data_IF_614183229907
#
_entry.id   IF_614183229907
#
_cell.length_a   1.000
_cell.length_b   1.000
_cell.length_c   1.000
_cell.angle_alpha   90.00
_cell.angle_beta   90.00
_cell.angle_gamma   90.00
#
_symmetry.space_group_name_H-M   'P 1'
#
loop_
_entity.id
_entity.type
_entity.pdbx_description
1 polymer ?
#
# COMPACT_ATOMS: atom_id res chain seq x y z
N UNK A 1 1.62 6.08 -1.37
CA UNK A 1 1.93 5.59 -0.14
C UNK A 1 2.46 4.53 0.05
N UNK A 2 3.70 4.20 1.20
CA UNK A 2 4.49 3.58 1.26
C UNK A 2 4.61 2.76 2.44
N UNK A 3 5.11 1.18 2.50
CA UNK A 3 4.70 0.72 3.35
C UNK A 3 5.97 0.70 4.53
N UNK A 4 5.42 1.13 5.96
CA UNK A 4 6.31 1.35 6.81
C UNK A 4 6.56 0.17 8.07
N UNK A 5 5.26 -0.73 8.09
CA UNK A 5 4.55 -1.48 9.02
C UNK A 5 5.12 -2.77 9.65
N UNK A 6 6.59 -2.89 8.68
CA UNK A 6 6.98 -4.57 8.83
C UNK A 6 7.61 -4.16 11.12
N UNK A 7 8.16 -3.28 11.05
CA UNK A 7 8.27 -3.37 12.43
C UNK A 7 7.45 -3.15 13.48
N UNK A 8 5.80 -3.92 13.05
CA UNK A 8 5.15 -4.26 14.00
C UNK A 8 4.62 -5.74 13.88
N UNK A 9 5.34 -6.31 13.39
CA UNK A 9 5.29 -7.29 12.96
C UNK A 9 6.87 -8.47 13.54
N UNK A 10 6.59 -10.04 13.81
CA UNK A 10 7.69 -10.72 13.55
C UNK A 10 8.74 -10.23 12.45
N UNK A 11 10.60 -10.33 12.32
CA UNK A 11 11.11 -9.95 11.84
C UNK A 11 11.07 -10.84 10.51
N UNK A 12 11.09 -12.60 11.14
CA UNK A 12 11.15 -13.51 9.61
C UNK A 12 10.02 -13.10 8.52
N UNK A 13 9.11 -12.51 9.02
CA UNK A 13 7.53 -12.63 7.74
C UNK A 13 8.01 -11.19 7.26
N UNK A 14 8.62 -9.94 7.44
CA UNK A 14 9.11 -8.50 6.61
C UNK A 14 9.04 -8.99 4.77
N UNK A 15 9.61 -9.77 4.63
CA UNK A 15 9.58 -9.41 3.18
C UNK A 15 8.76 -10.07 2.55
N UNK A 16 7.42 -11.06 3.24
CA UNK A 16 6.33 -11.47 2.70
C UNK A 16 5.09 -10.40 2.93
N UNK A 17 5.43 -9.50 4.17
CA UNK A 17 4.53 -8.20 4.59
C UNK A 17 5.01 -7.29 3.44
N UNK A 18 5.96 -6.60 3.35
CA UNK A 18 6.20 -5.75 2.39
C UNK A 18 5.80 -6.44 0.92
N UNK A 19 6.01 -6.97 0.79
CA UNK A 19 6.11 -7.76 -0.76
C UNK A 19 4.17 -7.82 -1.00
N UNK A 20 3.51 -8.13 -0.42
CA UNK A 20 2.14 -8.41 -0.01
C UNK A 20 1.33 -6.65 0.05
N UNK A 21 1.89 -6.09 0.41
CA UNK A 21 1.27 -3.97 0.88
C UNK A 21 1.26 -3.65 -0.59
N UNK A 22 2.63 -4.16 -1.25
CA UNK A 22 3.40 -3.64 -2.96
C UNK A 22 2.06 -4.39 -3.47
N UNK A 23 1.79 -4.98 -3.41
CA UNK A 23 1.11 -6.14 -4.01
C UNK A 23 -0.52 -5.14 -4.40
N UNK A 24 -1.00 -4.99 -2.63
CA UNK A 24 -1.88 -4.62 -2.85
C UNK A 24 -1.98 -2.80 -2.97
N UNK A 25 -1.18 -2.11 -3.85
CA UNK A 25 -1.11 -1.35 -4.14
C UNK A 25 0.09 0.13 -3.62
N UNK A 26 0.80 -0.20 -2.56
CA UNK A 26 1.74 0.75 -1.92
C UNK A 26 2.90 0.79 -2.85
N UNK A 27 3.25 2.09 -3.11
CA UNK A 27 4.65 2.46 -4.02
C UNK A 27 5.88 1.89 -4.20
N UNK A 28 6.09 1.70 -2.52
CA UNK A 28 7.21 1.36 -2.14
C UNK A 28 7.66 0.59 -1.00
N UNK A 29 8.52 0.08 -0.25
CA UNK A 29 8.58 -0.57 0.45
C UNK A 29 10.18 -0.49 1.60
N UNK A 30 9.74 0.01 2.64
CA UNK A 30 10.92 0.04 4.02
C UNK A 30 11.81 -0.99 4.13
N UNK A 31 11.69 -2.35 4.28
CA UNK A 31 12.80 -3.31 4.65
C UNK A 31 13.84 -3.68 3.10
N UNK A 32 14.44 -3.80 3.63
CA UNK A 32 15.86 -4.72 2.44
C UNK A 32 15.22 -5.50 2.11
N UNK A 33 15.31 -6.64 2.91
CA UNK A 33 14.29 -7.94 2.29
C UNK A 33 13.20 -8.10 1.37
N UNK A 34 12.20 -6.64 1.97
CA UNK A 34 11.15 -6.31 1.62
C UNK A 34 11.21 -5.94 0.13
N UNK A 35 12.38 -5.31 0.00
CA UNK A 35 12.85 -4.24 -1.68
C UNK A 35 13.31 -5.57 -2.53
N UNK A 36 14.11 -6.31 -1.93
CA UNK A 36 14.54 -7.38 -2.66
C UNK A 36 13.86 -8.41 -3.42
N UNK A 37 13.03 -8.93 -2.22
CA UNK A 37 11.26 -9.62 -2.34
C UNK A 37 10.25 -9.46 -3.64
N UNK A 38 10.74 -7.88 -4.58
CA UNK A 38 9.44 -7.16 -4.75
C UNK A 38 10.40 -6.30 -6.43
N UNK A 39 11.90 -6.89 -5.89
CA UNK A 39 12.84 -6.60 -6.89
C UNK A 39 12.95 -5.23 -7.66
N UNK A 40 12.82 -4.22 -6.10
CA UNK A 40 13.24 -3.08 -6.03
C UNK A 40 13.96 -2.16 -5.17
N UNK A 41 14.12 -0.98 -5.18
CA UNK A 41 15.54 -0.61 -4.10
C UNK A 41 14.33 -0.24 -2.65
N UNK A 42 14.56 -0.76 -1.28
CA UNK A 42 13.71 -0.34 -0.62
C UNK A 42 13.85 1.29 -0.13
N UNK A 43 13.12 2.20 0.25
CA UNK A 43 12.77 3.23 0.53
C UNK A 43 12.79 3.75 2.23
N UNK A 44 13.52 5.16 1.99
CA UNK A 44 13.15 5.40 3.73
C UNK A 44 13.48 7.04 3.62
N UNK A 45 13.57 7.79 4.81
CA UNK A 45 13.48 9.16 5.29
C UNK A 45 14.56 9.22 6.47
N UNK A 46 15.06 10.45 7.17
CA UNK A 46 15.88 10.63 7.93
C UNK A 46 14.91 10.06 9.18
N UNK A 47 15.66 9.06 10.22
CA UNK A 47 14.63 9.32 11.75
C UNK A 47 14.61 10.27 12.35
N UNK A 48 13.73 10.08 13.72
CA UNK A 48 14.06 11.19 14.52
C UNK A 48 15.29 10.81 15.12
N UNK A 49 16.10 9.72 15.23
CA UNK A 49 17.45 9.54 16.13
C UNK A 49 18.60 10.31 15.36
N UNK A 50 17.98 10.32 14.22
CA UNK A 50 19.58 11.38 13.43
C UNK A 50 18.97 12.63 14.33
N UNK A 51 18.37 13.73 14.08
CA UNK A 51 18.07 14.83 14.40
C UNK A 51 18.20 14.87 16.42
N UNK A 52 17.79 13.82 16.75
CA UNK A 52 17.92 13.98 18.42
C UNK A 52 19.61 13.48 18.54
N UNK A 53 20.29 13.61 18.02
CA UNK A 53 21.79 13.33 18.13
C UNK A 53 22.39 14.21 17.61
N UNK A 54 22.00 15.07 16.39
CA UNK A 54 22.92 16.04 15.61
C UNK A 54 21.98 17.74 16.14
N UNK A 55 20.96 17.68 16.39
CA UNK A 55 20.18 18.80 16.56
C UNK A 55 19.09 18.67 14.52
N UNK A 56 18.67 19.77 14.73
CA UNK A 56 17.58 19.77 13.91
C UNK A 56 18.27 20.12 12.12
N UNK A 57 19.16 21.38 12.71
CA UNK A 57 19.79 21.82 11.26
C UNK A 57 20.44 21.11 11.24
N UNK A 58 21.88 20.42 11.56
CA UNK A 58 23.05 19.72 11.13
C UNK A 58 23.10 18.31 11.11
N UNK A 59 21.41 18.03 11.41
CA UNK A 59 20.94 16.65 10.73
C UNK A 59 20.40 16.79 9.45
N UNK A 60 19.76 17.61 9.29
CA UNK A 60 18.95 18.05 7.58
C UNK A 60 20.42 18.15 6.84
N UNK A 61 21.83 19.30 7.24
CA UNK A 61 22.64 19.75 6.27
C UNK A 61 23.15 18.50 6.05
N UNK A 62 23.65 17.71 7.60
CA UNK A 62 24.47 16.76 7.03
C UNK A 62 24.08 15.31 6.20
N UNK A 63 22.38 14.82 6.29
CA UNK A 63 21.93 14.45 5.30
C UNK A 63 21.99 14.91 4.01
N UNK A 64 22.38 15.91 3.51
CA UNK A 64 22.17 16.32 2.18
C UNK A 64 23.56 15.99 1.84
N UNK A 65 24.53 16.48 2.60
CA UNK A 65 25.84 16.13 1.66
C UNK A 65 26.22 14.71 2.23
N UNK A 66 25.68 13.37 2.91
CA UNK A 66 26.80 12.62 2.77
C UNK A 66 25.45 11.46 2.26
N UNK A 67 24.46 12.20 1.94
CA UNK A 67 23.31 10.83 1.49
C UNK A 67 23.58 11.08 0.02
N UNK A 68 23.57 9.68 -0.79
CA UNK A 68 23.44 9.76 -2.21
C UNK A 68 22.45 10.82 -3.02
N UNK A 69 22.71 11.67 -3.87
CA UNK A 69 22.04 12.84 -4.49
C UNK A 69 20.65 12.13 -5.13
N UNK A 70 20.73 10.80 -5.12
CA UNK A 70 19.93 10.36 -6.35
C UNK A 70 18.49 9.72 -5.18
N UNK A 71 18.63 9.86 -3.68
CA UNK A 71 17.76 9.49 -2.87
C UNK A 71 16.97 11.27 -2.48
N UNK A 72 15.63 11.11 -2.56
CA UNK A 72 14.58 12.44 -2.63
C UNK A 72 14.86 12.86 -1.13
N UNK A 73 15.67 14.20 -0.86
CA UNK A 73 15.25 14.55 0.19
C UNK A 73 13.79 14.90 1.13
N UNK A 74 13.94 14.18 2.59
CA UNK A 74 12.09 14.94 3.04
C UNK A 74 13.08 14.87 4.35
N UNK A 75 12.72 16.14 4.62
CA UNK A 75 12.78 17.03 6.01
C UNK A 75 12.02 16.12 7.17
N UNK A 76 12.32 15.55 8.27
CA UNK A 76 11.61 15.25 9.53
C UNK A 76 11.60 16.50 10.17
N UNK A 77 10.38 16.89 10.69
CA UNK A 77 10.01 18.47 10.61
C UNK A 77 9.72 18.53 12.38
N UNK A 78 8.77 17.38 12.81
CA UNK A 78 7.89 17.14 14.13
C UNK A 78 9.17 16.83 15.33
N UNK A 79 10.16 16.60 15.36
CA UNK A 79 11.33 16.41 16.52
C UNK A 79 11.31 17.48 17.76
N UNK A 80 11.62 18.89 17.60
CA UNK A 80 11.73 19.67 18.49
C UNK A 80 10.81 20.87 18.45
N UNK A 81 11.15 21.50 17.12
CA UNK A 81 10.02 22.55 16.67
C UNK A 81 8.80 22.29 16.79
N UNK A 82 8.12 23.12 16.08
CA UNK A 82 6.44 23.17 15.83
C UNK A 82 6.19 22.93 13.86
N UNK A 83 5.60 22.18 13.47
CA UNK A 83 5.94 21.50 11.78
C UNK A 83 6.04 22.94 11.43
N UNK A 84 4.74 24.27 11.68
CA UNK A 84 5.11 24.97 11.18
C UNK A 84 6.20 25.96 11.24
N UNK A 85 7.07 25.92 11.74
CA UNK A 85 8.15 26.91 11.80
C UNK A 85 9.29 25.96 11.69
N UNK A 86 9.34 24.80 11.38
CA UNK A 86 10.18 23.48 11.06
C UNK A 86 10.00 23.74 9.39
N UNK A 87 8.49 23.33 9.38
CA UNK A 87 8.93 23.44 7.77
C UNK A 87 9.14 24.30 7.01
N UNK A 88 9.42 25.90 7.11
CA UNK A 88 9.84 27.15 6.54
C UNK A 88 11.71 26.72 6.91
N UNK A 89 12.07 26.27 7.52
CA UNK A 89 13.63 26.60 7.92
C UNK A 89 14.27 25.26 7.36
N UNK A 90 13.53 23.85 7.22
CA UNK A 90 14.06 23.05 6.74
C UNK A 90 13.88 23.05 4.83
N UNK A 91 12.99 23.89 4.37
CA UNK A 91 13.07 24.62 3.47
C UNK A 91 13.97 25.85 2.40
N UNK A 92 14.51 26.34 4.08
CA UNK A 92 15.34 27.37 3.74
C UNK A 92 16.71 26.82 3.80
N UNK A 93 17.18 25.78 4.21
CA UNK A 93 18.55 25.32 5.09
C UNK A 93 18.44 24.22 3.35
N UNK A 94 17.70 23.23 3.15
CA UNK A 94 17.76 22.04 2.28
C UNK A 94 17.58 22.67 0.74
N UNK A 95 18.55 22.61 0.23
CA UNK A 95 18.59 23.72 -1.36
C UNK A 95 17.41 22.19 -2.17
N UNK A 96 17.80 20.94 -2.16
CA UNK A 96 16.83 20.24 -2.90
C UNK A 96 15.93 20.02 -2.20
N UNK A 97 14.74 20.04 -1.61
CA UNK A 97 14.20 19.77 -0.50
C UNK A 97 12.76 19.07 -1.23
N UNK A 98 12.49 18.15 -1.40
CA UNK A 98 11.00 17.31 -2.46
C UNK A 98 9.86 17.25 -1.30
N UNK A 99 10.39 17.08 -0.14
CA UNK A 99 9.61 16.96 0.94
C UNK A 99 9.81 18.05 2.40
N UNK A 100 8.50 18.09 3.10
CA UNK A 100 8.48 17.77 4.58
C UNK A 100 7.84 16.34 4.72
N UNK A 101 8.54 15.83 6.16
CA UNK A 101 7.32 14.86 6.88
C UNK A 101 7.38 15.06 8.12
N UNK A 102 5.81 15.19 8.26
CA UNK A 102 4.97 15.15 9.39
C UNK A 102 4.57 13.61 10.41
N UNK A 103 5.33 13.06 11.44
CA UNK A 103 4.74 11.98 12.03
C UNK A 103 4.26 12.15 13.44
N UNK A 104 3.81 13.91 13.37
CA UNK A 104 3.19 14.41 14.21
C UNK A 104 2.73 13.63 15.59
N UNK A 105 3.12 13.79 17.00
CA UNK A 105 2.70 12.10 17.99
C UNK A 105 1.21 12.44 18.14
N UNK A 106 0.46 11.56 18.68
CA UNK A 106 -1.04 11.63 19.13
C UNK A 106 -1.16 12.84 20.05
N UNK A 107 -0.50 12.80 20.47
CA UNK A 107 -0.51 14.11 21.81
C UNK A 107 -0.56 15.42 21.65
N UNK A 108 0.42 15.84 20.16
CA UNK A 108 0.07 16.99 19.23
C UNK A 108 -0.99 17.01 18.32
N UNK A 109 -1.27 15.93 18.20
CA UNK A 109 -1.85 15.85 16.38
C UNK A 109 -3.52 15.82 17.07
N UNK A 110 -3.82 17.42 17.48
CA UNK A 110 -5.10 17.90 17.99
C UNK A 110 -5.96 18.07 16.77
N UNK A 111 -5.57 18.55 15.43
CA UNK A 111 -6.58 18.45 14.13
C UNK A 111 -5.44 18.19 13.51
N UNK A 112 -4.76 17.16 12.67
CA UNK A 112 -3.64 16.78 11.96
C UNK A 112 -4.15 17.63 10.61
N UNK A 113 -5.52 17.44 9.91
CA UNK A 113 -5.85 18.17 8.44
C UNK A 113 -5.44 19.26 8.58
N UNK A 114 -5.58 20.45 9.84
CA UNK A 114 -5.27 21.57 9.98
C UNK A 114 -3.89 22.04 9.71
N UNK A 115 -3.06 21.30 10.88
CA UNK A 115 -1.60 21.36 10.98
C UNK A 115 -1.17 21.11 9.50
N UNK A 116 -1.55 19.86 8.28
CA UNK A 116 -1.13 19.63 7.44
C UNK A 116 -1.32 21.17 6.25
N UNK A 117 -2.71 21.50 6.22
CA UNK A 117 -2.84 22.93 5.89
C UNK A 117 -2.21 23.92 6.14
N UNK A 118 -2.04 24.13 7.33
CA UNK A 118 -1.14 25.28 7.94
C UNK A 118 0.12 25.06 7.17
N UNK A 119 1.09 24.00 7.55
CA UNK A 119 2.60 24.20 6.66
C UNK A 119 2.31 24.36 5.40
N UNK A 120 1.35 23.87 4.63
CA UNK A 120 1.30 23.61 3.41
C UNK A 120 0.86 25.70 2.89
N UNK A 121 0.26 26.20 3.48
CA UNK A 121 0.05 27.60 3.53
C UNK A 121 1.54 28.54 3.61
N UNK A 122 2.04 28.07 4.75
CA UNK A 122 3.47 28.78 5.15
C UNK A 122 4.79 28.59 4.05
N UNK A 123 4.65 27.40 3.48
CA UNK A 123 5.18 27.04 2.41
C UNK A 123 5.07 27.67 1.34
N UNK A 124 3.67 28.06 0.51
CA UNK A 124 3.26 28.28 -0.63
C UNK A 124 3.95 29.70 -0.69
N UNK A 125 3.09 30.48 0.88
CA UNK A 125 3.30 32.10 0.87
C UNK A 125 4.95 32.58 0.49
N UNK A 126 5.76 31.54 1.30
CA UNK A 126 7.37 31.78 0.79
C UNK A 126 7.61 31.73 -0.45
N UNK A 127 6.89 30.59 -1.25
CA UNK A 127 7.66 30.38 -2.73
C UNK A 127 8.00 29.22 -2.56
N UNK A 128 7.69 28.11 -1.44
CA UNK A 128 8.21 26.87 -1.64
C UNK A 128 6.69 25.40 -1.91
N UNK A 129 6.13 26.02 -3.08
CA UNK A 129 4.84 25.18 -3.39
C UNK A 129 5.31 24.24 -3.80
N UNK A 130 6.76 23.93 -4.64
CA UNK A 130 7.12 22.26 -5.21
C UNK A 130 7.19 21.37 -3.69
N UNK A 131 7.77 22.03 -2.91
CA UNK A 131 7.81 21.22 -1.50
C UNK A 131 6.73 20.11 -1.22
N UNK A 132 6.70 18.98 -1.50
CA UNK A 132 5.39 18.04 -0.65
C UNK A 132 5.52 17.81 0.63
N UNK A 133 4.70 17.70 0.48
CA UNK A 133 3.85 17.36 2.35
C UNK A 133 3.92 15.77 2.46
N UNK A 134 5.00 15.23 3.21
CA UNK A 134 4.49 13.62 3.44
C UNK A 134 3.99 13.22 5.24
N UNK A 135 3.13 12.33 5.05
CA UNK A 135 2.39 12.40 6.53
C UNK A 135 2.22 10.83 6.73
N UNK A 136 2.99 10.40 8.24
CA UNK A 136 3.02 8.95 8.84
C UNK A 136 2.22 9.02 10.34
N UNK A 137 2.27 7.70 10.74
CA UNK A 137 2.02 7.61 12.31
C UNK A 137 0.51 7.02 11.91
N UNK A 138 0.48 5.91 12.39
CA UNK A 138 -1.39 5.58 12.95
C UNK A 138 -2.15 6.21 11.50
N UNK A 139 -1.55 6.12 10.39
CA UNK A 139 -2.84 5.77 9.19
C UNK A 139 -3.22 5.08 9.21
N UNK A 140 -4.57 5.50 8.16
CA UNK A 140 -5.66 4.00 7.78
C UNK A 140 -6.13 4.64 6.16
N UNK A 141 -7.19 4.09 6.07
CA UNK A 141 -8.15 4.37 5.05
C UNK A 141 -9.29 5.58 5.36
N UNK A 142 -9.17 5.84 6.45
CA UNK A 142 -10.09 7.04 6.84
C UNK A 142 -9.48 8.01 7.20
N UNK A 143 -8.05 8.14 7.69
CA UNK A 143 -7.37 9.57 8.03
C UNK A 143 -6.86 9.63 6.68
N UNK A 144 -6.70 9.03 5.56
CA UNK A 144 -5.83 9.43 4.42
C UNK A 144 -6.47 10.72 4.07
N UNK A 145 -8.10 10.38 3.37
CA UNK A 145 -8.70 11.34 2.65
C UNK A 145 -8.25 12.37 3.02
N UNK A 146 -9.15 12.74 4.31
CA UNK A 146 -9.17 13.88 4.73
C UNK A 146 -7.82 15.04 4.80
N UNK A 147 -6.43 14.29 5.28
CA UNK A 147 -5.27 14.54 4.78
C UNK A 147 -4.61 15.15 3.60
N UNK A 148 -5.11 13.86 2.41
CA UNK A 148 -5.19 14.41 1.38
C UNK A 148 -5.24 15.59 0.54
N UNK A 149 -7.47 15.67 0.71
CA UNK A 149 -7.86 16.50 0.95
C UNK A 149 -6.93 17.82 1.39
N UNK A 150 -6.35 17.94 2.35
CA UNK A 150 -5.22 19.04 3.13
C UNK A 150 -4.62 19.51 2.81
N UNK A 151 -3.84 18.91 1.39
CA UNK A 151 -2.42 19.35 1.06
C UNK A 151 -1.07 17.97 1.19
N UNK A 152 -1.69 16.77 1.62
CA UNK A 152 -0.60 15.96 1.68
C UNK A 152 -0.44 15.19 0.72
N UNK A 153 0.58 15.31 0.27
CA UNK A 153 1.25 14.15 -1.35
C UNK A 153 1.38 12.78 -1.24
N UNK A 154 1.96 12.67 0.03
CA UNK A 154 3.19 11.22 0.31
C UNK A 154 2.32 10.75 1.95
N UNK A 155 2.28 9.27 2.03
CA UNK A 155 1.57 8.72 3.16
C UNK A 155 2.96 7.52 3.21
N UNK A 156 3.16 7.43 4.72
CA UNK A 156 3.93 6.47 5.08
C UNK A 156 2.92 5.67 6.32
N UNK A 157 2.63 4.54 5.44
CA UNK A 157 1.73 3.66 6.33
C UNK A 157 2.21 2.11 6.69
N UNK A 158 1.98 2.16 8.51
CA UNK A 158 2.53 0.85 9.54
C UNK A 158 1.61 -0.17 9.79
N UNK A 159 0.97 -0.06 11.11
CA UNK A 159 -0.11 -1.29 11.34
C UNK A 159 -0.96 -1.18 10.79
N UNK A 160 -1.76 -0.38 9.96
CA UNK A 160 -2.76 -0.27 9.39
C UNK A 160 -2.64 -1.69 8.25
N UNK A 161 -1.80 -1.88 8.15
CA UNK A 161 -1.49 -2.63 6.64
C UNK A 161 -0.20 -3.61 7.33
N UNK A 162 0.33 -3.90 8.13
CA UNK A 162 1.11 -5.15 8.42
C UNK A 162 0.69 -6.11 9.20
N UNK A 163 -0.65 -5.35 9.80
CA UNK A 163 -1.06 -5.91 11.00
C UNK A 163 -2.81 -6.01 10.63
N UNK A 164 -3.06 -5.92 9.16
CA UNK A 164 -4.50 -6.47 8.62
C UNK A 164 -4.56 -7.81 9.55
N UNK A 165 -6.17 -7.42 9.54
CA UNK A 165 -6.87 -9.28 9.65
C UNK A 165 -6.49 -10.32 8.99
N UNK A 166 -6.49 -11.53 9.58
CA UNK A 166 -6.32 -12.82 8.48
C UNK A 166 -7.57 -12.95 7.47
N UNK A 167 -7.47 -13.28 6.18
CA UNK A 167 -8.51 -13.68 5.89
C UNK A 167 -9.19 -15.04 6.94
N UNK A 168 -10.23 -15.37 7.10
CA UNK A 168 -10.35 -17.26 7.72
C UNK A 168 -10.13 -18.38 6.59
N UNK A 169 -9.49 -18.21 5.93
CA UNK A 169 -9.06 -19.67 4.86
C UNK A 169 -9.46 -20.75 5.51
N UNK A 170 -10.37 -21.49 5.08
CA UNK A 170 -10.49 -23.00 5.86
C UNK A 170 -10.29 -24.12 4.35
N UNK A 171 -9.60 -25.27 4.34
CA UNK A 171 -9.59 -26.02 3.30
C UNK A 171 -10.47 -27.34 3.81
N UNK A 172 -11.33 -27.79 2.98
CA UNK A 172 -12.05 -29.27 2.83
C UNK A 172 -12.20 -30.12 1.89
N UNK A 173 -12.53 -31.43 1.83
CA UNK A 173 -12.61 -32.01 1.06
C UNK A 173 -13.93 -32.10 0.69
N UNK A 174 -14.13 -31.80 -0.81
CA UNK A 174 -15.31 -31.25 -1.74
C UNK A 174 -15.79 -32.90 -2.26
N UNK A 175 -14.84 -33.75 -3.04
CA UNK A 175 -14.90 -34.91 -3.65
C UNK A 175 -14.00 -35.94 -3.26
N UNK A 176 -14.32 -37.43 -2.91
CA UNK A 176 -14.01 -38.57 -2.52
C UNK A 176 -14.44 -39.08 -4.39
N UNK A 177 -13.17 -39.97 -4.66
CA UNK A 177 -13.46 -40.94 -5.87
C UNK A 177 -14.03 -40.16 -7.15
N UNK A 178 -14.17 -39.04 -7.20
CA UNK A 178 -14.65 -38.46 -7.81
C UNK A 178 -16.33 -38.40 -7.61
N UNK A 179 -16.81 -38.60 -6.54
CA UNK A 179 -18.22 -38.38 -6.05
C UNK A 179 -18.65 -37.39 -4.97
N UNK A 180 -18.95 -36.28 -5.67
CA UNK A 180 -19.67 -34.92 -4.52
C UNK A 180 -19.25 -35.44 -3.15
N UNK A 181 -19.17 -34.89 -2.41
CA UNK A 181 -18.66 -34.64 -0.62
C UNK A 181 -18.24 -34.03 -0.43
N UNK A 182 -18.76 -33.70 1.16
CA UNK A 182 -18.45 -32.17 2.20
C UNK A 182 -19.12 -32.70 3.48
N UNK A 183 -18.21 -31.72 4.46
CA UNK A 183 -18.98 -31.94 5.65
C UNK A 183 -20.16 -30.65 5.80
N UNK A 184 -20.86 -30.50 6.72
CA UNK A 184 -21.52 -29.64 6.72
C UNK A 184 -21.38 -27.98 6.93
N UNK A 185 -22.40 -27.20 5.94
CA UNK A 185 -22.38 -26.45 5.77
C UNK A 185 -20.87 -25.50 4.49
N UNK A 186 -20.26 -26.43 3.86
CA UNK A 186 -19.68 -26.72 2.90
C UNK A 186 -20.36 -27.49 1.85
N UNK A 187 -20.13 -26.49 0.33
CA UNK A 187 -20.39 -27.34 -0.78
C UNK A 187 -19.59 -28.61 -1.22
N UNK A 188 -20.27 -29.47 -1.43
CA UNK A 188 -19.64 -30.78 -2.23
C UNK A 188 -19.23 -30.32 -3.82
N UNK A 189 -18.63 -31.58 -4.40
CA UNK A 189 -18.25 -31.36 -5.50
C UNK A 189 -17.35 -30.33 -6.22
N UNK A 190 -16.35 -31.05 -7.47
CA UNK A 190 -15.21 -29.95 -7.87
C UNK A 190 -16.11 -28.58 -8.64
N UNK A 191 -15.36 -27.59 -8.90
CA UNK A 191 -16.35 -26.57 -8.90
C UNK A 191 -15.24 -25.63 -9.71
N UNK A 192 -15.62 -25.18 -10.46
CA UNK A 192 -15.00 -23.79 -11.82
C UNK A 192 -15.66 -22.69 -10.98
N UNK A 193 -14.52 -21.63 -11.15
CA UNK A 193 -14.57 -19.91 -11.01
C UNK A 193 -14.56 -19.12 -12.25
N UNK A 194 -16.07 -18.52 -12.55
CA UNK A 194 -15.93 -17.85 -13.38
C UNK A 194 -15.92 -16.38 -12.98
N UNK A 195 -15.58 -15.39 -13.52
CA UNK A 195 -15.24 -13.95 -13.14
C UNK A 195 -15.66 -13.06 -14.86
N UNK A 196 -16.86 -12.27 -14.33
CA UNK A 196 -16.67 -10.99 -15.52
C UNK A 196 -15.84 -10.36 -15.24
N UNK A 197 -15.39 -9.69 -17.20
CA UNK A 197 -14.16 -8.70 -17.04
C UNK A 197 -14.44 -7.32 -17.30
N UNK A 198 -15.97 -7.23 -17.18
CA UNK A 198 -16.67 -5.55 -16.97
C UNK A 198 -16.68 -5.46 -15.83
N UNK A 199 -17.74 -6.17 -14.74
CA UNK A 199 -18.13 -6.15 -13.44
C UNK A 199 -17.16 -6.51 -12.47
N UNK A 200 -16.58 -7.45 -12.36
CA UNK A 200 -15.97 -8.27 -11.93
C UNK A 200 -16.44 -9.28 -10.91
N UNK A 201 -17.50 -9.22 -11.24
CA UNK A 201 -18.75 -10.61 -10.69
C UNK A 201 -18.08 -11.87 -10.62
N UNK A 202 -18.07 -12.71 -9.27
CA UNK A 202 -17.71 -13.54 -9.55
C UNK A 202 -18.81 -14.94 -9.17
N UNK A 203 -18.83 -15.90 -10.44
CA UNK A 203 -19.75 -16.93 -10.59
C UNK A 203 -19.17 -18.53 -10.39
N UNK A 204 -19.97 -19.32 -9.71
CA UNK A 204 -19.10 -20.58 -9.56
C UNK A 204 -20.38 -21.72 -9.93
N UNK A 205 -19.55 -22.52 -10.90
CA UNK A 205 -20.55 -23.21 -11.31
C UNK A 205 -19.85 -25.00 -10.98
N UNK A 206 -20.41 -25.84 -11.43
CA UNK A 206 -19.99 -27.21 -11.21
C UNK A 206 -19.14 -27.60 -12.00
N UNK A 207 -18.01 -28.07 -11.71
CA UNK A 207 -17.05 -28.75 -12.76
C UNK A 207 -17.80 -29.79 -13.54
N UNK A 208 -17.63 -29.45 -15.02
CA UNK A 208 -18.10 -30.04 -16.11
C UNK A 208 -19.61 -29.30 -16.70
N UNK A 209 -20.19 -28.47 -16.13
CA UNK A 209 -21.12 -27.77 -16.67
C UNK A 209 -20.42 -26.82 -17.72
N UNK A 210 -21.30 -26.25 -18.58
CA UNK A 210 -21.18 -25.45 -19.81
C UNK A 210 -21.17 -24.04 -18.98
N UNK A 211 -19.79 -22.91 -19.35
CA UNK A 211 -19.68 -21.79 -18.95
C UNK A 211 -21.08 -20.92 -19.88
N UNK A 212 -21.48 -20.23 -19.03
CA UNK A 212 -22.75 -19.28 -19.34
C UNK A 212 -21.93 -18.30 -20.63
N UNK A 213 -23.10 -17.85 -21.88
CA UNK A 213 -22.46 -16.92 -22.53
C UNK A 213 -22.08 -15.63 -22.62
N UNK A 214 -22.83 -14.85 -21.32
CA UNK A 214 -22.44 -13.61 -20.77
C UNK A 214 -22.75 -13.75 -19.07
N UNK A 215 -21.96 -12.49 -18.60
CA UNK A 215 -22.43 -12.19 -17.48
C UNK A 215 -23.91 -12.10 -17.25
N UNK A 216 -24.41 -12.85 -15.84
CA UNK A 216 -25.76 -12.61 -15.78
C UNK A 216 -26.42 -10.99 -15.10
N UNK A 217 -25.59 -10.34 -14.83
CA UNK A 217 -25.52 -9.27 -14.01
C UNK A 217 -25.34 -7.55 -15.28
N UNK A 218 -24.17 -7.70 -16.13
CA UNK A 218 -24.11 -6.68 -16.59
C UNK A 218 -23.89 -7.23 -18.35
N UNK A 219 -24.21 -8.45 -18.72
CA UNK A 219 -24.13 -9.02 -20.04
C UNK A 219 -22.75 -8.99 -20.73
N UNK A 220 -21.79 -8.60 -19.63
CA UNK A 220 -20.38 -8.91 -20.11
C UNK A 220 -19.54 -10.20 -20.34
N UNK A 221 -18.10 -10.46 -21.04
CA UNK A 221 -17.39 -11.33 -20.78
C UNK A 221 -17.15 -12.05 -19.64
N UNK A 222 -17.62 -13.41 -19.76
CA UNK A 222 -17.23 -14.11 -18.44
C UNK A 222 -15.49 -15.26 -18.68
N UNK A 223 -14.81 -15.36 -18.24
CA UNK A 223 -13.57 -15.99 -17.94
C UNK A 223 -13.39 -17.03 -16.57
N UNK A 224 -13.17 -18.13 -16.71
CA UNK A 224 -12.79 -18.44 -16.32
C UNK A 224 -11.30 -18.50 -15.11
N UNK A 225 -11.28 -18.64 -14.05
CA UNK A 225 -10.02 -17.59 -13.01
C UNK A 225 -9.26 -18.74 -12.53
N UNK A 226 -9.26 -20.36 -12.61
CA UNK A 226 -8.92 -21.22 -11.62
C UNK A 226 -8.32 -22.02 -12.35
N UNK A 227 -6.97 -21.47 -12.76
CA UNK A 227 -5.85 -21.95 -13.11
C UNK A 227 -5.34 -23.10 -12.61
N UNK A 228 -4.81 -24.60 -13.45
CA UNK A 228 -3.96 -25.40 -12.80
C UNK A 228 -2.40 -24.52 -12.76
N UNK A 229 -1.94 -24.22 -11.68
CA UNK A 229 -0.68 -24.03 -10.88
C UNK A 229 0.36 -25.16 -10.88
N UNK A 230 0.28 -26.32 -10.88
CA UNK A 230 0.88 -27.65 -10.29
C UNK A 230 0.44 -28.53 -11.13
N UNK A 231 1.22 -29.25 -12.27
CA UNK A 231 0.60 -30.86 -12.50
C UNK A 231 1.18 -31.73 -12.37
N UNK A 232 1.34 -33.19 -11.14
CA UNK A 232 1.96 -34.26 -11.08
C UNK A 232 2.93 -33.65 -10.35
N UNK A 233 2.99 -32.89 -9.37
CA UNK A 233 4.48 -32.06 -8.59
C UNK A 233 4.82 -31.08 -9.31
N UNK A 234 4.80 -30.68 -10.80
CA UNK A 234 5.58 -29.68 -11.32
C UNK A 234 4.78 -28.44 -11.41
N UNK A 235 5.29 -27.62 -11.55
CA UNK A 235 4.86 -26.15 -11.70
C UNK A 235 4.69 -26.15 -12.98
N UNK A 236 3.34 -25.64 -13.25
CA UNK A 236 3.07 -25.04 -14.85
C UNK A 236 2.34 -23.61 -14.88
N UNK A 237 2.70 -22.94 -15.79
CA UNK A 237 2.11 -21.41 -15.94
C UNK A 237 3.68 -20.53 -15.85
N UNK A 238 3.31 -19.60 -16.12
CA UNK A 238 4.51 -18.73 -15.71
C UNK A 238 4.87 -18.09 -14.18
N UNK A 239 5.78 -17.50 -14.08
CA UNK A 239 6.17 -17.28 -13.01
C UNK A 239 6.02 -15.37 -13.01
N UNK A 240 5.16 -15.17 -12.51
CA UNK A 240 4.48 -13.29 -12.68
C UNK A 240 6.02 -12.80 -10.92
N UNK A 241 6.03 -11.42 -11.58
CA UNK A 241 6.75 -10.87 -11.02
C UNK A 241 5.99 -10.01 -9.73
N UNK A 242 6.19 -9.52 -8.77
CA UNK A 242 5.67 -8.89 -7.92
C UNK A 242 5.13 -7.50 -8.06
N UNK A 243 5.47 -6.70 -9.42
CA UNK A 243 5.55 -5.74 -10.10
C UNK A 243 3.88 -5.72 -11.27
N UNK A 244 4.26 -7.33 -11.85
CA UNK A 244 3.09 -8.14 -12.91
C UNK A 244 1.57 -8.39 -12.41
N UNK A 245 2.00 -8.99 -10.90
CA UNK A 245 0.49 -8.87 -10.08
C UNK A 245 0.19 -7.77 -9.38
N UNK A 246 0.95 -6.65 -8.73
CA UNK A 246 0.26 -4.76 -8.69
C UNK A 246 -0.39 -4.56 -9.62
N UNK A 247 0.09 -4.93 -11.18
CA UNK A 247 -0.61 -3.84 -11.84
C UNK A 247 -1.88 -4.57 -12.08
N UNK A 248 -1.77 -6.44 -12.47
CA UNK A 248 -2.81 -6.74 -12.35
C UNK A 248 -4.17 -6.52 -11.08
N UNK A 249 -3.49 -6.30 -10.04
CA UNK A 249 -4.55 -5.69 -8.67
C UNK A 249 -5.09 -4.39 -8.81
N UNK A 250 -4.34 -3.96 -9.70
CA UNK A 250 -4.78 -2.02 -9.87
C UNK A 250 -5.46 -1.54 -10.99
N UNK A 251 -5.04 -2.65 -11.60
CA UNK A 251 -6.32 -2.54 -12.56
C UNK A 251 -7.85 -2.75 -12.77
N UNK A 252 -7.93 -3.89 -11.37
CA UNK A 252 -9.02 -4.20 -11.02
C UNK A 252 -9.76 -3.65 -9.68
N UNK A 253 -8.84 -3.20 -9.04
CA UNK A 253 -9.15 -2.00 -8.42
C UNK A 253 -9.95 -0.39 -9.31
N UNK A 254 -9.23 -0.03 -10.64
CA UNK A 254 -10.22 0.71 -11.14
C UNK A 254 -11.20 0.84 -11.99
N UNK A 255 -11.42 -0.80 -12.00
CA UNK A 255 -12.67 -1.16 -12.26
C UNK A 255 -13.72 -1.28 -10.95
N UNK A 256 -12.93 -1.27 -10.03
CA UNK A 256 -14.25 -1.60 -8.74
C UNK A 256 -14.59 0.45 -8.89
N UNK A 257 -13.60 0.75 -8.97
CA UNK A 257 -13.46 2.44 -8.04
C UNK A 257 -14.44 3.00 -9.03
N UNK A 258 -14.66 2.55 -10.86
CA UNK A 258 -15.91 3.07 -11.78
C UNK A 258 -17.22 2.80 -11.48
N UNK A 259 -17.36 1.79 -10.95
CA UNK A 259 -18.58 0.75 -10.77
C UNK A 259 -19.02 1.14 -9.89
N UNK A 260 -18.29 1.61 -8.80
CA UNK A 260 -18.88 2.40 -7.74
C UNK A 260 -19.05 3.93 -7.62
N UNK A 261 -18.75 4.44 -8.28
CA UNK A 261 -19.12 5.63 -8.97
C UNK A 261 -20.53 5.79 -9.77
N UNK A 262 -20.70 4.96 -10.74
CA UNK A 262 -22.09 4.55 -11.37
C UNK A 262 -23.13 4.91 -10.58
N UNK A 263 -22.80 4.10 -9.41
CA UNK A 263 -24.07 3.68 -8.47
C UNK A 263 -24.46 4.98 -7.01
N UNK A 264 -23.91 5.63 -7.42
CA UNK A 264 -24.25 7.12 -6.37
C UNK A 264 -24.56 8.17 -7.29
#
# INVERSE_FOLDING_TARGET
>A
VLSFGVRRMHPAISPFIDRNAYIGGCDGVSSILGGEAIGKPAVGTMPHALIIVMGEEEAWESFDEVVSKDIPRIALIDTYGDEKLESIKAAQIIRDLKAVRLDTPGSRRGNFASIVKEVRWELDLRGFKDVEIFVSGGLDENSIPPLKEAGASGFGVGTSIANAPTIDFAMDIVEVEGKPAAKKGKFGGRKRVLRCEGCLNYLVIPYGEDTPATCPLCGGELKEVMEPVLRKGKRVGEKKSASEIRDYVLKQLAILKNNLQENI
#
